data_IF_095310902588
#
_entry.id   IF_095310902588
#
_cell.length_a   1.000
_cell.length_b   1.000
_cell.length_c   1.000
_cell.angle_alpha   90.00
_cell.angle_beta   90.00
_cell.angle_gamma   90.00
#
_symmetry.space_group_name_H-M   'P 1'
#
loop_
_entity.id
_entity.type
_entity.pdbx_description
1 polymer ?
#
# COMPACT_ATOMS: atom_id res chain seq x y z
N UNK A 1 -46.42 9.48 -50.17
CA UNK A 1 -44.93 8.86 -49.62
C UNK A 1 -44.54 8.35 -50.48
N UNK A 2 -42.95 7.76 -50.46
CA UNK A 2 -41.97 7.12 -50.90
C UNK A 2 -41.40 7.64 -52.30
N UNK A 3 -40.23 7.68 -53.04
CA UNK A 3 -39.10 7.66 -52.49
C UNK A 3 -38.05 7.83 -53.78
N UNK A 4 -37.51 8.77 -53.18
CA UNK A 4 -36.57 8.92 -54.58
C UNK A 4 -34.74 8.13 -54.22
N UNK A 5 -34.60 7.80 -55.55
CA UNK A 5 -33.49 6.50 -55.64
C UNK A 5 -32.57 7.00 -55.66
N UNK A 6 -31.61 7.13 -54.83
CA UNK A 6 -30.24 7.75 -55.12
C UNK A 6 -29.41 7.13 -56.51
N UNK A 7 -29.07 7.40 -56.94
CA UNK A 7 -27.69 7.40 -58.39
C UNK A 7 -26.93 8.39 -58.62
N UNK A 8 -25.85 8.13 -57.78
CA UNK A 8 -24.42 8.63 -58.74
C UNK A 8 -23.54 7.77 -58.08
N UNK A 9 -22.27 6.66 -58.49
CA UNK A 9 -21.12 6.72 -58.36
C UNK A 9 -20.10 6.52 -59.36
N UNK A 10 -18.58 6.67 -58.95
CA UNK A 10 -17.65 6.77 -59.56
C UNK A 10 -16.73 7.91 -58.85
N UNK A 11 -15.29 7.32 -58.82
CA UNK A 11 -14.38 6.32 -58.78
C UNK A 11 -13.17 6.87 -58.11
N UNK A 12 -12.58 5.64 -57.11
CA UNK A 12 -11.25 5.54 -57.46
C UNK A 12 -10.55 6.32 -56.04
N UNK A 13 -9.36 6.07 -55.17
CA UNK A 13 -8.63 4.60 -55.30
C UNK A 13 -7.85 4.43 -53.64
N UNK A 14 -7.90 3.26 -53.49
CA UNK A 14 -7.44 1.96 -52.36
C UNK A 14 -6.09 3.30 -51.84
N UNK A 15 -6.01 2.38 -50.42
CA UNK A 15 -5.60 1.95 -49.60
C UNK A 15 -6.20 1.27 -48.40
N UNK A 16 -6.70 0.53 -48.25
CA UNK A 16 -7.25 -0.56 -47.46
C UNK A 16 -6.17 -0.54 -46.09
N UNK A 17 -6.39 -0.74 -44.56
CA UNK A 17 -7.14 -1.86 -44.13
C UNK A 17 -7.55 -2.02 -42.98
N UNK A 18 -9.10 -2.12 -42.94
CA UNK A 18 -9.76 -2.69 -42.08
C UNK A 18 -9.25 -3.94 -41.32
N UNK A 19 -8.84 -3.91 -39.93
CA UNK A 19 -8.52 -5.60 -39.66
C UNK A 19 -9.36 -5.74 -39.13
N UNK A 20 -9.99 -7.08 -39.67
CA UNK A 20 -11.26 -8.13 -38.63
C UNK A 20 -10.31 -8.49 -37.65
N UNK A 21 -11.32 -8.29 -36.31
CA UNK A 21 -10.71 -9.19 -35.38
C UNK A 21 -11.36 -10.54 -35.60
N UNK A 22 -10.29 -11.73 -35.55
CA UNK A 22 -10.29 -13.45 -35.38
C UNK A 22 -10.47 -13.27 -33.83
N UNK A 23 -11.76 -13.99 -33.06
CA UNK A 23 -11.31 -14.74 -32.06
C UNK A 23 -9.97 -15.62 -31.70
N UNK A 24 -9.48 -15.86 -31.21
CA UNK A 24 -8.22 -16.26 -30.69
C UNK A 24 -8.63 -18.12 -30.30
N UNK A 25 -8.26 -19.05 -30.96
CA UNK A 25 -8.67 -20.67 -30.68
C UNK A 25 -7.82 -21.07 -28.75
N UNK A 26 -8.44 -21.88 -28.58
CA UNK A 26 -8.40 -22.03 -26.97
C UNK A 26 -7.15 -22.73 -27.05
N UNK A 27 -6.12 -22.57 -26.07
CA UNK A 27 -4.97 -23.13 -25.82
C UNK A 27 -5.04 -24.70 -25.26
N UNK A 28 -3.93 -25.05 -25.93
CA UNK A 28 -3.80 -26.73 -26.36
C UNK A 28 -2.63 -26.77 -24.92
N UNK A 29 -3.51 -27.37 -24.11
CA UNK A 29 -2.02 -28.01 -22.28
C UNK A 29 -1.47 -28.89 -22.69
N UNK A 30 -1.84 -29.77 -24.28
CA UNK A 30 -0.93 -31.12 -24.13
C UNK A 30 0.27 -31.53 -24.70
N UNK A 31 1.18 -30.24 -25.02
CA UNK A 31 2.20 -29.96 -25.42
C UNK A 31 3.37 -30.28 -24.72
N UNK A 32 4.64 -31.12 -24.66
CA UNK A 32 5.57 -30.46 -23.61
C UNK A 32 6.18 -29.33 -23.42
N UNK A 33 6.39 -28.21 -22.45
CA UNK A 33 6.82 -27.50 -23.17
C UNK A 33 8.34 -27.64 -22.83
N UNK A 34 9.29 -26.83 -23.67
CA UNK A 34 10.85 -27.08 -24.39
C UNK A 34 11.18 -26.11 -22.83
N UNK A 35 12.19 -26.17 -21.59
CA UNK A 35 12.25 -25.31 -21.12
C UNK A 35 13.29 -24.85 -21.89
N UNK A 36 13.53 -23.54 -22.44
CA UNK A 36 14.75 -23.34 -22.70
C UNK A 36 15.88 -22.71 -22.14
N UNK A 37 16.84 -22.76 -21.84
CA UNK A 37 18.24 -22.99 -20.81
C UNK A 37 18.13 -21.34 -20.72
N UNK A 38 19.09 -20.91 -19.63
CA UNK A 38 19.21 -20.35 -19.08
C UNK A 38 20.51 -19.14 -20.23
N UNK A 39 19.90 -18.01 -20.78
CA UNK A 39 20.69 -17.07 -21.27
C UNK A 39 21.29 -16.40 -21.00
N UNK A 40 22.94 -16.47 -20.55
CA UNK A 40 23.67 -15.74 -19.38
C UNK A 40 24.17 -14.32 -20.44
N UNK A 41 23.59 -13.35 -19.72
CA UNK A 41 23.80 -11.48 -20.07
C UNK A 41 25.15 -11.60 -19.37
N UNK A 42 26.28 -11.77 -20.54
CA UNK A 42 27.52 -10.75 -20.47
C UNK A 42 27.04 -9.64 -19.84
N UNK A 43 27.82 -8.63 -18.61
CA UNK A 43 27.60 -7.55 -18.49
C UNK A 43 28.49 -6.93 -18.84
N UNK A 44 27.96 -5.56 -19.81
CA UNK A 44 29.09 -4.74 -20.10
C UNK A 44 29.25 -3.27 -19.17
N UNK A 45 30.55 -3.01 -18.40
CA UNK A 45 30.63 -2.24 -17.81
C UNK A 45 29.98 -0.84 -18.13
N UNK A 46 29.23 -0.56 -18.04
CA UNK A 46 28.14 1.49 -17.88
C UNK A 46 29.35 2.20 -17.38
N UNK A 47 30.21 3.30 -17.96
CA UNK A 47 30.64 4.06 -17.20
C UNK A 47 29.88 5.21 -16.54
N UNK A 48 30.18 5.18 -14.96
CA UNK A 48 29.60 6.64 -14.42
C UNK A 48 29.60 7.63 -14.83
N UNK A 49 28.33 8.35 -14.69
CA UNK A 49 28.14 9.29 -15.60
C UNK A 49 28.59 10.85 -14.27
N UNK A 50 28.90 11.33 -14.40
CA UNK A 50 29.18 12.49 -13.12
C UNK A 50 28.09 12.88 -13.07
N UNK A 51 27.56 13.24 -11.58
CA UNK A 51 26.59 13.64 -11.12
C UNK A 51 26.45 14.72 -11.42
N UNK A 52 25.27 15.48 -11.66
CA UNK A 52 24.66 16.76 -12.07
C UNK A 52 24.65 17.67 -10.75
N UNK A 53 25.42 18.79 -10.55
CA UNK A 53 24.79 19.72 -9.77
C UNK A 53 23.35 19.52 -9.30
N UNK A 54 23.13 19.07 -7.48
CA UNK A 54 21.88 19.68 -6.84
C UNK A 54 21.65 20.90 -6.90
N UNK A 55 20.02 20.91 -7.58
CA UNK A 55 19.30 22.27 -7.80
C UNK A 55 18.65 22.79 -6.18
N UNK A 56 19.37 24.17 -5.75
CA UNK A 56 19.10 24.17 -4.93
C UNK A 56 17.23 24.66 -4.40
N UNK A 57 17.02 23.88 -3.43
CA UNK A 57 15.73 23.54 -3.09
C UNK A 57 15.09 25.29 -2.69
N UNK A 58 13.94 25.70 -2.89
CA UNK A 58 13.28 26.72 -2.54
C UNK A 58 13.29 27.14 -0.86
N UNK A 59 13.11 28.12 -0.62
CA UNK A 59 13.06 28.77 1.21
C UNK A 59 12.14 28.28 1.86
N UNK A 60 12.41 27.25 2.68
CA UNK A 60 10.93 26.65 3.34
C UNK A 60 10.70 25.51 3.09
N UNK A 61 11.77 24.79 2.28
CA UNK A 61 11.16 23.86 1.90
C UNK A 61 12.67 22.09 2.90
N UNK A 62 12.16 21.64 3.64
CA UNK A 62 13.07 20.63 4.03
C UNK A 62 14.09 20.04 3.08
N UNK A 63 15.11 19.44 2.93
CA UNK A 63 15.31 18.95 2.35
C UNK A 63 14.93 17.46 2.38
N UNK A 64 14.80 16.57 1.52
CA UNK A 64 14.52 15.44 1.78
C UNK A 64 15.70 14.33 2.64
N UNK A 65 14.91 14.10 3.85
CA UNK A 65 16.34 13.58 5.20
C UNK A 65 16.46 12.33 4.15
N UNK A 66 17.42 12.43 4.21
CA UNK A 66 17.92 10.80 4.21
C UNK A 66 17.77 9.55 5.23
N UNK A 67 17.07 9.02 4.71
CA UNK A 67 16.51 7.67 6.19
C UNK A 67 17.74 7.08 6.43
N UNK A 68 18.74 7.07 5.74
CA UNK A 68 20.03 7.02 6.52
C UNK A 68 20.89 7.97 7.38
N UNK A 69 20.63 8.81 7.50
CA UNK A 69 21.48 10.08 7.81
C UNK A 69 21.14 10.15 9.44
N UNK A 70 19.87 9.38 9.96
CA UNK A 70 19.25 9.62 11.19
C UNK A 70 19.43 8.64 12.04
N UNK A 71 20.46 8.98 12.68
CA UNK A 71 21.08 7.82 13.33
C UNK A 71 19.96 7.20 14.46
N UNK A 72 19.50 6.45 13.95
CA UNK A 72 18.13 5.11 14.53
C UNK A 72 18.58 4.19 15.53
N UNK A 73 19.32 4.70 16.94
CA UNK A 73 19.48 3.67 17.76
C UNK A 73 17.88 2.80 18.25
N UNK A 74 17.95 1.68 17.37
CA UNK A 74 17.15 0.38 17.89
C UNK A 74 17.21 0.35 19.58
N UNK A 75 16.82 0.73 20.25
CA UNK A 75 16.81 -0.14 21.57
C UNK A 75 15.75 -1.79 21.26
N UNK A 76 16.96 -2.47 22.30
CA UNK A 76 16.56 -3.90 21.69
C UNK A 76 14.84 -4.13 22.54
N UNK A 77 13.68 -4.58 22.18
CA UNK A 77 12.75 -5.19 22.47
C UNK A 77 12.81 -5.66 23.58
N UNK A 78 11.56 -5.71 24.49
CA UNK A 78 11.77 -6.44 25.78
C UNK A 78 11.38 -8.29 24.80
N UNK A 79 11.66 -9.15 25.94
CA UNK A 79 11.36 -10.57 25.55
C UNK A 79 10.11 -10.51 26.10
N UNK A 80 9.42 -10.18 27.07
CA UNK A 80 7.74 -9.85 27.31
C UNK A 80 7.59 -8.80 27.32
N UNK A 81 6.16 -9.23 26.96
CA UNK A 81 5.18 -7.82 27.04
C UNK A 81 4.42 -7.62 28.05
N UNK A 82 5.30 -7.03 29.13
CA UNK A 82 3.98 -6.94 30.33
C UNK A 82 2.81 -6.20 30.35
N UNK A 83 2.05 -6.69 31.50
CA UNK A 83 0.19 -6.04 31.23
C UNK A 83 0.17 -5.27 32.11
N UNK A 84 0.11 -3.79 32.92
CA UNK A 84 -0.19 -3.53 34.47
C UNK A 84 -1.14 -3.37 34.45
N UNK A 85 -2.03 -3.16 35.85
CA UNK A 85 -3.19 -2.41 35.89
C UNK A 85 -4.11 -1.14 35.46
N UNK A 86 -5.09 -1.41 34.34
CA UNK A 86 -5.99 -0.39 34.18
C UNK A 86 -5.17 -0.22 32.60
N UNK A 87 -4.35 -1.14 32.40
CA UNK A 87 -3.47 -0.60 31.00
C UNK A 87 -4.74 -0.86 29.78
N UNK A 88 -4.30 0.39 28.93
CA UNK A 88 -5.37 0.18 27.69
C UNK A 88 -4.36 0.03 26.30
N UNK A 89 -4.83 -1.48 25.78
CA UNK A 89 -4.29 -2.19 25.12
C UNK A 89 -4.54 -2.04 23.66
N UNK A 90 -4.15 -1.25 22.61
CA UNK A 90 -5.17 -1.00 21.35
C UNK A 90 -4.10 -2.05 20.42
N UNK A 91 -5.10 -2.82 19.38
CA UNK A 91 -4.44 -3.82 18.08
C UNK A 91 -4.41 -3.05 17.00
N UNK A 92 -3.61 -2.95 16.33
CA UNK A 92 -3.37 -1.99 15.27
C UNK A 92 -2.86 -3.14 14.09
N UNK A 93 -2.90 -3.39 12.95
CA UNK A 93 -2.94 -4.56 11.46
C UNK A 93 -3.92 -4.41 10.58
N UNK A 94 -3.22 -5.52 9.56
CA UNK A 94 -4.21 -5.40 8.43
C UNK A 94 -5.22 -6.37 8.28
N UNK A 95 -5.23 -7.39 7.49
CA UNK A 95 -6.33 -8.71 7.67
C UNK A 95 -6.50 -9.33 9.11
N UNK A 96 -5.41 -9.92 9.36
CA UNK A 96 -4.95 -10.76 10.71
C UNK A 96 -5.88 -9.60 11.92
N UNK A 97 -5.75 -8.88 11.94
CA UNK A 97 -5.98 -7.86 13.16
C UNK A 97 -7.49 -7.69 13.10
N UNK A 98 -7.73 -7.29 11.67
CA UNK A 98 -8.95 -7.00 10.97
C UNK A 98 -10.24 -8.50 11.54
N UNK A 99 -10.11 -9.51 11.37
CA UNK A 99 -10.75 -10.55 11.18
C UNK A 99 -10.45 -11.05 12.75
N UNK A 100 -9.37 -10.40 13.59
CA UNK A 100 -9.53 -10.81 15.34
C UNK A 100 -11.33 -9.80 15.60
N UNK A 101 -11.55 -8.87 15.23
CA UNK A 101 -12.89 -8.18 15.64
C UNK A 101 -14.09 -9.57 15.76
N UNK A 102 -14.03 -10.00 14.46
CA UNK A 102 -14.59 -11.55 14.42
C UNK A 102 -14.91 -12.87 15.26
N UNK A 103 -13.54 -12.86 15.44
CA UNK A 103 -13.38 -14.41 16.07
C UNK A 103 -12.46 -13.51 17.52
N UNK A 104 -13.31 -13.20 18.48
CA UNK A 104 -12.33 -12.35 19.51
C UNK A 104 -11.95 -12.90 20.78
N UNK A 105 -10.98 -14.69 20.11
CA UNK A 105 -10.71 -15.29 20.98
C UNK A 105 -8.97 -14.79 21.54
N UNK A 106 -8.48 -13.91 20.79
CA UNK A 106 -7.33 -13.36 21.73
C UNK A 106 -7.45 -12.33 22.47
N UNK A 107 -8.67 -11.65 22.81
CA UNK A 107 -9.36 -10.63 23.38
C UNK A 107 -9.71 -11.70 24.51
N UNK A 108 -10.67 -12.52 24.51
CA UNK A 108 -11.11 -13.45 25.21
C UNK A 108 -10.26 -13.83 26.38
N UNK A 109 -9.14 -14.40 25.70
CA UNK A 109 -7.57 -15.14 26.18
C UNK A 109 -6.94 -14.06 27.02
N UNK A 110 -7.25 -12.87 27.13
CA UNK A 110 -6.14 -11.96 27.45
C UNK A 110 -6.88 -11.53 28.79
N UNK A 111 -8.14 -11.44 28.85
CA UNK A 111 -9.02 -11.44 30.09
C UNK A 111 -8.94 -12.15 30.73
N UNK A 112 -8.85 -13.43 30.40
CA UNK A 112 -8.57 -14.64 31.30
C UNK A 112 -7.20 -14.88 32.14
N UNK A 113 -6.29 -14.46 31.48
CA UNK A 113 -5.19 -14.41 32.02
C UNK A 113 -4.51 -13.60 33.01
N UNK A 114 -5.35 -12.31 32.53
CA UNK A 114 -5.23 -10.68 33.24
C UNK A 114 -6.31 -10.70 33.76
N UNK A 115 -7.34 -11.18 34.65
CA UNK A 115 -8.71 -10.92 34.88
C UNK A 115 -8.92 -9.82 36.20
N UNK A 116 -7.62 -9.83 37.05
CA UNK A 116 -7.76 -8.53 38.28
C UNK A 116 -7.21 -7.26 37.59
N UNK A 117 -6.35 -7.39 36.15
CA UNK A 117 -5.49 -6.14 36.01
C UNK A 117 -7.01 -5.18 35.48
N UNK A 118 -7.92 -5.09 35.06
CA UNK A 118 -8.87 -4.30 34.71
C UNK A 118 -8.18 -3.52 33.12
N UNK A 119 -7.88 -4.46 32.18
CA UNK A 119 -7.69 -3.64 30.78
C UNK A 119 -9.10 -3.44 29.72
N UNK A 120 -8.44 -2.72 29.18
CA UNK A 120 -9.08 -2.34 28.29
C UNK A 120 -8.36 -2.58 26.69
N UNK A 121 -9.35 -3.12 26.26
CA UNK A 121 -8.93 -3.87 24.64
C UNK A 121 -9.24 -3.11 23.97
N UNK A 122 -8.92 -2.70 22.58
CA UNK A 122 -9.59 -1.93 21.78
C UNK A 122 -8.77 -2.17 20.07
N UNK A 123 -9.30 -2.83 19.35
CA UNK A 123 -8.89 -3.24 18.02
C UNK A 123 -9.39 -2.16 16.90
N UNK A 124 -8.30 -1.67 16.38
CA UNK A 124 -8.34 -0.85 15.19
C UNK A 124 -8.02 -1.39 13.75
N UNK A 125 -7.73 -2.91 13.86
CA UNK A 125 -7.12 -3.89 12.62
C UNK A 125 -8.33 -3.42 11.40
N UNK A 126 -7.76 -2.62 10.27
CA UNK A 126 -8.58 -2.81 9.22
C UNK A 126 -7.71 -3.38 7.89
N UNK A 127 -8.81 -3.94 7.10
CA UNK A 127 -7.67 -4.52 5.35
C UNK A 127 -7.50 -3.46 4.57
N UNK A 128 -6.38 -4.16 4.43
CA UNK A 128 -5.28 -3.17 3.57
C UNK A 128 -4.79 -2.15 4.01
N UNK A 129 -4.27 -1.83 5.12
CA UNK A 129 -3.79 -1.70 6.37
C UNK A 129 -1.98 -1.56 6.31
N UNK A 130 -1.43 -1.01 5.84
CA UNK A 130 -0.17 -1.60 6.34
C UNK A 130 0.75 -1.05 7.31
N UNK A 131 2.47 -1.29 7.60
CA UNK A 131 2.99 -0.65 8.61
C UNK A 131 3.15 1.16 7.98
N UNK A 132 2.81 1.25 6.98
CA UNK A 132 3.42 2.85 5.89
C UNK A 132 2.41 3.41 5.74
N UNK A 133 1.29 2.54 5.40
CA UNK A 133 0.37 3.26 4.75
C UNK A 133 -1.40 2.92 5.52
N UNK A 134 -2.26 3.23 5.80
CA UNK A 134 -3.33 3.04 6.12
C UNK A 134 -4.54 3.42 5.40
N UNK A 135 -5.14 3.59 4.86
CA UNK A 135 -6.17 3.97 3.43
C UNK A 135 -7.19 4.27 4.17
N UNK A 136 -7.78 6.09 3.94
CA UNK A 136 -9.22 6.45 4.91
C UNK A 136 -9.78 7.10 3.58
N UNK A 137 -10.89 7.06 3.10
CA UNK A 137 -11.23 7.83 1.94
C UNK A 137 -11.54 9.39 2.66
N UNK A 138 -12.34 9.51 4.23
CA UNK A 138 -12.33 10.34 4.86
C UNK A 138 -11.34 11.40 5.25
N UNK A 139 -9.86 11.12 4.67
CA UNK A 139 -8.98 11.58 5.20
C UNK A 139 -8.07 12.39 4.26
N UNK A 140 -7.22 13.38 3.98
CA UNK A 140 -6.49 13.92 3.22
C UNK A 140 -5.08 12.94 2.82
N UNK A 141 -4.73 12.88 1.80
CA UNK A 141 -3.75 11.92 0.97
C UNK A 141 -2.64 11.41 2.18
N UNK A 142 -2.06 12.80 2.29
CA UNK A 142 -0.73 12.85 3.47
C UNK A 142 -1.16 12.04 4.61
N UNK A 143 -2.78 11.96 5.18
CA UNK A 143 -2.83 11.64 6.83
C UNK A 143 -3.26 10.13 6.17
N UNK A 144 -3.03 9.78 5.26
CA UNK A 144 -2.89 8.15 4.85
C UNK A 144 -1.48 7.67 5.52
N UNK A 145 -0.78 8.09 5.28
CA UNK A 145 0.78 7.78 5.49
C UNK A 145 0.94 7.99 7.15
N UNK A 146 1.48 6.33 7.82
CA UNK A 146 1.50 6.53 9.39
C UNK A 146 2.73 6.79 9.99
N UNK A 147 4.04 7.69 9.02
CA UNK A 147 4.74 8.07 9.39
C UNK A 147 5.17 9.30 8.32
N UNK A 148 6.17 10.27 8.96
CA UNK A 148 6.85 11.20 7.42
C UNK A 148 8.04 10.66 6.91
N UNK A 149 7.55 10.39 5.42
CA UNK A 149 8.60 9.45 4.80
C UNK A 149 8.33 8.28 4.41
N UNK A 150 7.14 7.80 4.81
CA UNK A 150 6.64 6.29 4.59
C UNK A 150 5.74 6.30 3.41
N UNK A 151 5.80 7.39 2.49
CA UNK A 151 5.02 7.19 1.08
C UNK A 151 6.44 6.90 0.06
N UNK A 152 7.68 6.86 0.07
CA UNK A 152 8.99 7.07 -0.35
C UNK A 152 9.37 5.97 -0.06
N UNK A 153 8.81 4.96 0.62
CA UNK A 153 9.07 3.50 1.23
C UNK A 153 8.23 2.32 0.22
N UNK A 154 7.08 3.15 -0.17
CA UNK A 154 6.42 2.40 -1.13
C UNK A 154 6.51 1.90 -2.90
N UNK A 155 6.89 1.68 -3.52
CA UNK A 155 6.95 1.21 -5.08
C UNK A 155 6.28 2.25 -5.83
N UNK A 156 6.81 2.65 -6.75
CA UNK A 156 6.52 3.83 -7.22
C UNK A 156 4.82 3.70 -8.04
N UNK A 157 4.85 2.26 -8.20
CA UNK A 157 3.95 1.60 -9.03
C UNK A 157 2.36 2.03 -8.29
N UNK A 158 2.63 2.02 -6.53
CA UNK A 158 1.73 1.78 -5.62
C UNK A 158 1.21 3.11 -5.13
N UNK A 159 2.17 4.59 -5.68
CA UNK A 159 2.09 5.75 -4.98
C UNK A 159 0.86 6.35 -5.61
N UNK A 160 -0.25 5.67 -5.76
CA UNK A 160 -1.52 6.47 -6.43
C UNK A 160 -2.14 7.83 -5.45
N UNK A 161 -2.26 8.58 -5.95
CA UNK A 161 -3.34 10.17 -5.94
C UNK A 161 -4.44 9.96 -6.17
N UNK A 162 -5.09 9.28 -4.96
CA UNK A 162 -6.36 9.61 -5.12
C UNK A 162 -6.95 11.18 -4.30
N UNK A 163 -6.57 11.82 -4.22
CA UNK A 163 -7.48 13.04 -3.75
C UNK A 163 -8.15 12.89 -2.81
N UNK A 164 -8.25 12.16 -1.97
CA UNK A 164 -9.35 11.29 -0.76
C UNK A 164 -9.55 13.21 0.13
N UNK A 165 -10.56 12.98 0.45
CA UNK A 165 -10.62 14.23 0.96
C UNK A 165 -11.90 13.98 2.45
N UNK A 166 -11.64 14.91 3.75
CA UNK A 166 -12.36 15.05 5.01
C UNK A 166 -11.35 14.92 6.34
N UNK A 167 -12.38 14.82 6.90
CA UNK A 167 -11.60 15.40 8.57
C UNK A 167 -11.65 14.61 9.25
N UNK A 168 -11.89 12.95 9.31
CA UNK A 168 -11.92 11.81 9.91
C UNK A 168 -10.39 11.78 11.03
N UNK A 169 -10.12 11.70 12.12
CA UNK A 169 -9.21 11.69 13.09
C UNK A 169 -8.35 10.35 12.06
N UNK A 170 -7.24 10.87 12.42
CA UNK A 170 -5.60 9.70 11.95
C UNK A 170 -5.86 8.61 12.87
N UNK A 171 -5.33 7.98 12.12
CA UNK A 171 -4.82 6.40 13.45
C UNK A 171 -3.73 6.94 14.63
N UNK A 172 -3.16 7.76 14.18
CA UNK A 172 -2.49 8.07 15.67
C UNK A 172 -3.35 8.94 16.48
N UNK A 173 -4.08 9.96 16.08
CA UNK A 173 -4.92 10.83 16.92
C UNK A 173 -6.05 9.92 17.67
N UNK A 174 -6.04 8.68 16.91
CA UNK A 174 -6.95 7.77 17.74
C UNK A 174 -6.68 6.86 18.66
N UNK A 175 -5.15 6.56 18.60
CA UNK A 175 -4.31 5.74 19.52
C UNK A 175 -4.50 7.00 21.07
N UNK A 176 -4.19 7.83 20.11
CA UNK A 176 -4.13 9.38 21.79
C UNK A 176 -5.35 9.60 22.24
N UNK A 177 -6.71 9.73 22.20
CA UNK A 177 -7.44 9.36 22.24
C UNK A 177 -8.31 8.15 22.84
N UNK A 178 -7.43 7.30 22.51
CA UNK A 178 -8.03 5.91 23.52
C UNK A 178 -7.23 5.74 24.71
N UNK A 179 -5.85 6.73 24.70
CA UNK A 179 -5.03 6.37 25.66
C UNK A 179 -4.06 5.12 25.61
N UNK A 180 -3.84 4.79 24.03
CA UNK A 180 -3.18 3.61 24.30
C UNK A 180 -1.92 3.56 24.76
N UNK A 181 -1.49 2.54 26.43
CA UNK A 181 -0.25 2.25 26.68
C UNK A 181 0.45 1.36 25.49
N UNK A 182 -0.28 0.07 25.64
CA UNK A 182 0.39 -0.69 25.25
C UNK A 182 -0.65 -1.42 23.41
N UNK A 183 0.68 -0.82 22.20
CA UNK A 183 -0.02 -1.07 21.09
C UNK A 183 0.73 -2.65 20.26
N UNK A 184 0.15 -3.52 20.09
CA UNK A 184 -0.03 -4.66 19.38
C UNK A 184 0.07 -4.43 17.68
N UNK A 185 1.03 -4.77 17.15
CA UNK A 185 0.60 -4.69 15.56
C UNK A 185 0.73 -6.13 14.96
N UNK A 186 0.06 -6.45 14.38
CA UNK A 186 -0.47 -7.06 13.22
C UNK A 186 -0.62 -6.98 11.55
N UNK A 187 1.22 -6.53 11.42
CA UNK A 187 1.16 -6.29 9.65
C UNK A 187 1.49 -7.72 8.58
#
# INVERSE_FOLDING_TARGET
MKKQTLNRLILGSAIGMLAQLEAKPPVDFSAPVTIAAPQEKKAVPKKKKPVAPKRKLSRGVLTPMDPESVAFKMKPAPKELAINQGDSVVIIGSGMASRMNHFPHFETELYLRFPEKNIKIRNMGDEGNTPGFRPHPGRNQDDQYAFAGAKELLPKELQTASSPAGHFETPDQWLTRLGADTIIAFF
#
